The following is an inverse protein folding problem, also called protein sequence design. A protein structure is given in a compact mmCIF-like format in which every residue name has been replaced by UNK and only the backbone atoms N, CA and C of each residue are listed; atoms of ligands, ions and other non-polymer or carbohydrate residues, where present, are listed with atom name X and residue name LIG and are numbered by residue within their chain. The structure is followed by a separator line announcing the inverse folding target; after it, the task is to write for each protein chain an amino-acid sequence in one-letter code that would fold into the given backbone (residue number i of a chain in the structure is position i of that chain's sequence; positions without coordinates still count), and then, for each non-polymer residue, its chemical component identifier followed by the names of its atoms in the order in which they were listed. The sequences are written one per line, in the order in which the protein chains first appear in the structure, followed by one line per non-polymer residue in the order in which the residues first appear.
data_IF_000809660546
#
_entry.id   IF_000809660546
#
_cell.length_a   1.000
_cell.length_b   1.000
_cell.length_c   1.000
_cell.angle_alpha   90.00
_cell.angle_beta   90.00
_cell.angle_gamma   90.00
#
_symmetry.space_group_name_H-M   'P 1'
#
loop_
_entity.id
_entity.type
_entity.pdbx_description
1 polymer ?
#
# COMPACT_ATOMS: atom_id res chain seq x y z
N UNK A 1 -5.03 5.91 8.70
CA UNK A 1 -5.62 6.66 9.08
C UNK A 1 -6.38 8.09 9.47
N UNK A 2 -5.66 8.81 8.83
CA UNK A 2 -5.99 10.14 8.89
C UNK A 2 -7.64 10.59 8.12
N UNK A 3 -7.99 9.89 7.34
CA UNK A 3 -8.88 9.57 6.48
C UNK A 3 -10.19 8.87 7.00
N UNK A 4 -9.57 7.37 7.74
CA UNK A 4 -10.66 7.13 8.83
C UNK A 4 -10.87 7.90 9.61
N UNK A 5 -10.28 8.86 10.45
CA UNK A 5 -10.59 9.93 11.44
C UNK A 5 -11.23 11.02 10.89
N UNK A 6 -11.27 11.09 9.79
CA UNK A 6 -11.71 12.63 9.25
C UNK A 6 -13.38 12.17 8.62
N UNK A 7 -13.22 10.91 8.38
CA UNK A 7 -14.62 10.46 8.26
C UNK A 7 -15.35 10.37 9.65
N UNK A 8 -14.87 9.63 10.83
CA UNK A 8 -15.68 9.68 12.16
C UNK A 8 -15.78 10.62 12.49
N UNK A 9 -14.72 11.85 12.21
CA UNK A 9 -15.00 13.27 12.74
C UNK A 9 -16.40 13.60 11.88
N UNK A 10 -16.80 13.49 11.24
CA UNK A 10 -18.06 13.90 10.04
C UNK A 10 -19.21 12.82 10.65
N UNK A 11 -18.67 12.01 11.55
CA UNK A 11 -20.21 10.74 12.40
C UNK A 11 -20.17 9.65 11.28
N UNK A 12 -19.50 8.87 10.38
CA UNK A 12 -19.72 8.03 9.57
C UNK A 12 -18.78 7.16 10.92
N UNK A 13 -19.72 5.59 10.20
CA UNK A 13 -19.21 4.41 11.34
C UNK A 13 -17.85 4.09 10.35
N UNK A 14 -17.03 4.15 10.55
CA UNK A 14 -16.03 3.86 9.79
C UNK A 14 -14.57 3.40 10.61
N UNK A 15 -13.80 2.03 10.10
CA UNK A 15 -12.54 1.55 10.88
C UNK A 15 -11.58 1.66 9.87
N UNK A 16 -10.15 2.05 10.57
CA UNK A 16 -8.80 1.89 9.55
C UNK A 16 -8.51 0.24 9.70
N UNK A 17 -8.13 -0.23 8.60
CA UNK A 17 -7.49 -1.53 8.26
C UNK A 17 -6.24 -1.31 7.43
N UNK A 18 -5.48 -1.68 8.18
CA UNK A 18 -3.51 -1.05 7.44
C UNK A 18 -2.99 -2.80 7.84
N UNK A 19 -1.78 -2.86 7.14
CA UNK A 19 -0.79 -3.99 7.23
C UNK A 19 -0.24 -4.26 8.89
N UNK A 20 -0.65 -3.12 9.53
CA UNK A 20 -0.35 -2.80 11.11
C UNK A 20 -1.51 -3.28 11.73
N UNK A 21 -2.37 -3.95 11.32
CA UNK A 21 -3.81 -3.82 12.39
C UNK A 21 -3.67 -5.37 12.79
N UNK A 22 -3.45 -5.24 13.86
CA UNK A 22 -3.57 -6.63 14.88
C UNK A 22 -4.71 -8.49 13.88
N UNK A 23 -4.06 -9.21 14.13
CA UNK A 23 -4.76 -10.08 13.07
C UNK A 23 -6.36 -10.47 13.89
N UNK A 24 -6.25 -9.74 15.11
CA UNK A 24 -7.60 -10.19 15.90
C UNK A 24 -8.74 -9.02 15.42
N UNK A 25 -8.19 -7.84 15.67
CA UNK A 25 -8.67 -6.72 15.11
C UNK A 25 -8.67 -7.33 13.66
N UNK A 26 -8.30 -7.46 13.23
CA UNK A 26 -8.66 -7.92 11.29
C UNK A 26 -9.81 -8.21 10.87
N UNK A 27 -9.72 -9.51 11.68
CA UNK A 27 -11.09 -10.53 11.77
C UNK A 27 -12.19 -10.44 12.28
N UNK A 28 -12.50 -9.10 13.82
CA UNK A 28 -13.33 -8.63 14.10
C UNK A 28 -14.07 -7.01 13.21
N UNK A 29 -12.65 -6.46 12.96
CA UNK A 29 -13.19 -5.38 11.38
C UNK A 29 -13.60 -6.54 10.11
N UNK A 30 -13.45 -7.22 9.52
CA UNK A 30 -14.32 -7.66 8.47
C UNK A 30 -15.36 -8.24 9.04
N UNK A 31 -15.57 -9.07 10.28
CA UNK A 31 -16.89 -9.29 10.89
C UNK A 31 -18.12 -8.37 10.82
N UNK A 32 -17.34 -7.24 11.23
CA UNK A 32 -17.89 -5.67 11.33
C UNK A 32 -18.43 -5.40 10.33
N UNK A 33 -17.67 -5.32 9.17
CA UNK A 33 -18.41 -4.79 7.85
C UNK A 33 -18.94 -5.64 7.01
N UNK A 34 -18.70 -7.14 7.29
CA UNK A 34 -20.08 -8.16 6.80
C UNK A 34 -21.26 -8.37 7.42
N UNK A 35 -21.34 -7.70 8.50
CA UNK A 35 -22.76 -7.61 9.52
C UNK A 35 -23.38 -6.28 9.05
N UNK A 36 -22.01 -5.25 8.42
CA UNK A 36 -23.03 -3.69 8.05
C UNK A 36 -23.11 -2.99 9.40
N UNK A 37 -22.01 -2.94 10.73
CA UNK A 37 -22.02 -2.58 11.64
C UNK A 37 -21.02 -1.57 11.80
N UNK A 38 -20.19 -1.50 10.66
CA UNK A 38 -19.44 -0.58 9.49
C UNK A 38 -19.62 0.18 8.71
N UNK A 39 -20.21 1.10 8.55
CA UNK A 39 -20.14 1.77 6.66
C UNK A 39 -19.33 1.29 5.92
N UNK A 40 -17.62 1.87 6.06
CA UNK A 40 -16.50 1.63 5.42
C UNK A 40 -15.28 0.86 6.32
N UNK A 41 -14.45 0.26 5.33
CA UNK A 41 -13.19 0.35 6.24
C UNK A 41 -12.58 1.09 5.23
N UNK A 42 -11.88 1.77 6.18
CA UNK A 42 -10.61 2.89 5.02
C UNK A 42 -9.16 1.84 5.62
N UNK A 43 -9.05 1.28 4.12
CA UNK A 43 -7.97 0.29 4.04
C UNK A 43 -7.03 0.09 3.17
N UNK A 44 -5.66 -0.33 3.04
CA UNK A 44 -4.64 0.29 2.39
C UNK A 44 -4.71 -1.73 1.78
N UNK A 45 -3.80 -1.97 0.72
CA UNK A 45 -3.77 -3.38 0.31
C UNK A 45 -4.17 -4.27 1.01
N UNK A 46 -4.02 -4.13 2.67
CA UNK A 46 -3.77 -5.23 3.76
C UNK A 46 -5.52 -5.67 3.97
N UNK A 47 -6.71 -5.23 3.08
CA UNK A 47 -7.48 -5.55 2.83
C UNK A 47 -7.08 -6.74 1.65
N UNK A 48 -6.81 -8.12 1.41
CA UNK A 48 -6.18 -8.91 0.62
C UNK A 48 -7.10 -9.54 0.00
N UNK A 49 -6.61 -10.18 -1.30
CA UNK A 49 -7.78 -10.99 -1.40
C UNK A 49 -8.38 -12.18 -0.75
N UNK A 50 -9.46 -12.53 -1.36
CA UNK A 50 -9.92 -13.46 -0.43
C UNK A 50 -11.27 -12.87 0.81
N UNK A 51 -11.51 -11.40 0.80
CA UNK A 51 -12.58 -10.68 1.92
C UNK A 51 -13.76 -11.12 0.66
N UNK A 52 -14.66 -11.58 0.85
CA UNK A 52 -15.87 -10.96 0.11
C UNK A 52 -17.09 -11.01 0.87
N UNK A 53 -17.44 -10.23 0.26
CA UNK A 53 -19.15 -9.38 0.78
C UNK A 53 -20.19 -8.96 -0.43
N UNK A 54 -21.17 -10.28 -0.25
CA UNK A 54 -21.69 -9.93 -2.16
C UNK A 54 -22.46 -8.36 -1.74
N UNK A 55 -22.96 -8.30 -0.94
CA UNK A 55 -23.95 -6.85 -0.98
C UNK A 55 -23.01 -5.28 -0.79
N UNK A 56 -21.82 -5.20 -0.93
CA UNK A 56 -20.64 -4.27 -1.43
C UNK A 56 -21.45 -2.91 -2.14
N UNK A 57 -21.75 -1.90 -1.85
CA UNK A 57 -22.30 -1.32 -2.32
C UNK A 57 -21.86 -0.22 -3.24
N UNK A 58 -20.00 0.33 -2.77
CA UNK A 58 -19.45 0.69 -3.39
C UNK A 58 -17.81 0.51 -3.18
N UNK A 59 -16.98 1.04 -3.74
CA UNK A 59 -15.73 1.32 -3.79
C UNK A 59 -14.86 2.19 -4.24
N UNK A 60 -14.22 3.16 -3.28
CA UNK A 60 -13.69 4.20 -3.64
C UNK A 60 -12.44 4.07 -3.57
N UNK A 61 -11.34 4.80 -4.46
CA UNK A 61 -9.47 4.67 -4.92
C UNK A 61 -9.16 6.06 -3.99
N UNK A 62 -8.91 6.24 -3.28
CA UNK A 62 -7.92 7.53 -2.90
C UNK A 62 -6.29 7.71 -3.60
N UNK A 63 -5.71 7.72 -4.97
CA UNK A 63 -4.67 7.33 -5.65
C UNK A 63 -5.24 6.13 -6.52
N UNK A 64 -4.03 5.66 -7.41
CA UNK A 64 -4.52 4.59 -8.32
C UNK A 64 -3.73 3.49 -8.33
N UNK A 65 -4.15 2.64 -8.50
CA UNK A 65 -3.39 1.56 -8.54
C UNK A 65 -2.02 1.74 -9.57
N UNK A 66 -1.55 1.00 -9.75
CA UNK A 66 -0.18 0.87 -11.10
C UNK A 66 -0.66 -0.24 -12.14
N UNK A 67 -1.95 -0.73 -12.28
CA UNK A 67 -2.32 -1.17 -13.08
C UNK A 67 -3.84 -1.73 -13.45
N UNK A 68 -4.26 -1.59 -14.55
CA UNK A 68 -5.79 -2.00 -15.05
C UNK A 68 -6.11 -3.10 -14.23
N UNK A 69 -5.68 -4.58 -14.08
CA UNK A 69 -5.73 -5.58 -13.59
C UNK A 69 -5.73 -5.49 -12.25
N UNK A 70 -4.84 -4.59 -11.37
CA UNK A 70 -5.21 -4.84 -9.99
C UNK A 70 -6.65 -3.53 -9.41
N UNK A 71 -6.81 -2.99 -10.34
CA UNK A 71 -7.42 -1.60 -10.26
C UNK A 71 -9.00 -2.50 -10.55
N UNK A 72 -9.08 -3.18 -11.60
CA UNK A 72 -10.18 -4.51 -11.54
C UNK A 72 -10.62 -5.21 -10.93
N UNK A 73 -9.81 -5.79 -9.98
CA UNK A 73 -9.73 -6.89 -8.93
C UNK A 73 -10.33 -6.32 -7.53
N UNK A 74 -10.07 -5.08 -7.57
CA UNK A 74 -10.27 -4.60 -6.42
C UNK A 74 -11.85 -4.03 -6.67
N UNK A 75 -12.12 -3.01 -7.86
CA UNK A 75 -13.62 -2.90 -7.83
C UNK A 75 -14.42 -3.90 -7.79
N UNK A 76 -14.46 -5.09 -8.75
CA UNK A 76 -14.96 -6.37 -9.13
C UNK A 76 -15.80 -6.60 -7.57
N UNK A 77 -14.84 -6.32 -6.46
CA UNK A 77 -15.66 -6.93 -5.25
C UNK A 77 -16.83 -6.07 -4.99
N UNK A 78 -17.06 -4.93 -5.30
CA UNK A 78 -18.68 -4.50 -5.54
C UNK A 78 -19.74 -4.92 -6.36
N UNK A 79 -20.85 -4.64 -6.03
CA UNK A 79 -22.20 -5.43 -6.62
C UNK A 79 -22.15 -6.98 -7.10
N UNK A 80 -21.86 -7.69 -6.28
CA UNK A 80 -21.89 -8.96 -6.51
C UNK A 80 -23.06 -9.59 -6.61
N UNK A 81 -23.83 -8.79 -5.35
CA UNK A 81 -25.32 -9.30 -4.86
C UNK A 81 -25.82 -7.50 -4.98
N UNK A 82 -25.89 -6.73 -5.35
CA UNK A 82 -26.58 -5.75 -5.15
C UNK A 82 -27.11 -5.20 -6.81
N UNK A 83 -28.14 -4.60 -7.08
CA UNK A 83 -28.66 -4.06 -8.28
C UNK A 83 -27.86 -3.10 -8.58
N UNK A 84 -27.09 -2.13 -7.69
CA UNK A 84 -26.31 -1.20 -8.09
C UNK A 84 -24.53 -1.25 -7.38
N UNK A 85 -23.53 -1.02 -7.82
CA UNK A 85 -22.37 -0.92 -6.81
C UNK A 85 -21.97 0.27 -7.77
N UNK A 86 -21.34 1.75 -6.83
CA UNK A 86 -20.63 3.04 -6.90
C UNK A 86 -19.03 2.78 -6.99
N UNK A 87 -18.37 2.93 -8.25
CA UNK A 87 -17.13 2.99 -8.37
C UNK A 87 -16.56 4.38 -8.47
N UNK A 88 -15.61 4.56 -7.82
CA UNK A 88 -15.30 6.18 -8.00
C UNK A 88 -13.74 5.91 -7.37
N UNK A 89 -12.85 6.48 -8.65
CA UNK A 89 -11.03 6.49 -8.66
C UNK A 89 -10.87 8.14 -8.60
N UNK A 90 -9.91 8.39 -7.39
CA UNK A 90 -9.43 10.07 -7.45
C UNK A 90 -7.64 9.41 -7.48
N UNK A 91 -7.62 9.72 -8.62
CA UNK A 91 -6.14 9.61 -9.38
C UNK A 91 -5.41 10.61 -8.34
N UNK A 92 -4.05 10.71 -7.78
CA UNK A 92 -3.30 11.68 -7.93
C UNK A 92 -1.95 11.91 -8.32
N UNK A 93 -1.61 13.07 -8.30
CA UNK A 93 -0.34 13.56 -8.89
C UNK A 93 0.65 12.95 -9.04
N UNK A 94 0.64 12.13 -7.41
CA UNK A 94 2.02 11.61 -6.59
C UNK A 94 1.63 10.02 -7.16
N UNK A 95 1.00 9.64 -7.89
CA UNK A 95 0.79 7.95 -8.00
C UNK A 95 1.96 7.96 -9.40
N UNK A 96 2.28 8.22 -9.91
CA UNK A 96 3.36 7.83 -10.97
C UNK A 96 4.67 7.76 -9.58
N UNK A 97 5.10 8.52 -9.13
CA UNK A 97 6.29 8.50 -8.52
C UNK A 97 6.28 7.17 -7.75
N UNK A 98 4.76 6.83 -6.62
CA UNK A 98 4.89 6.13 -5.91
C UNK A 98 5.01 4.54 -6.42
N UNK A 99 4.29 4.57 -8.26
CA UNK A 99 4.90 3.18 -8.65
C UNK A 99 6.47 3.44 -9.09
N UNK A 100 6.62 4.24 -9.95
CA UNK A 100 8.11 4.50 -9.68
C UNK A 100 9.35 3.75 -8.52
N UNK A 101 8.89 4.40 -7.49
CA UNK A 101 9.25 3.98 -6.34
C UNK A 101 9.36 2.51 -5.78
N UNK A 102 8.06 1.61 -6.36
CA UNK A 102 8.00 0.26 -5.69
C UNK A 102 8.58 -0.48 -7.14
N UNK A 103 8.64 0.55 -8.37
CA UNK A 103 9.25 -0.63 -9.41
C UNK A 103 10.97 -0.86 -9.20
N UNK A 104 10.98 0.38 -8.74
CA UNK A 104 12.56 0.56 -8.28
C UNK A 104 12.89 -0.50 -7.43
N UNK A 105 12.10 -0.48 -5.86
CA UNK A 105 12.86 -1.54 -5.00
C UNK A 105 12.67 -2.89 -5.31
N UNK A 106 11.43 -3.57 -6.05
CA UNK A 106 11.47 -4.69 -5.99
C UNK A 106 12.00 -5.26 -7.15
N UNK A 107 12.41 -4.69 -7.63
CA UNK A 107 14.06 -5.17 -8.45
C UNK A 107 15.61 -5.33 -8.08
N UNK A 108 16.09 -6.52 -7.45
CA UNK A 108 17.35 -6.74 -7.39
C UNK A 108 18.27 -6.40 -8.17
N UNK A 109 19.14 -5.57 -7.37
CA UNK A 109 20.59 -4.98 -7.97
C UNK A 109 22.03 -6.11 -7.74
N UNK A 110 22.38 -6.07 -9.36
CA UNK A 110 23.28 -7.33 -9.06
C UNK A 110 24.37 -7.33 -7.93
N UNK A 111 24.93 -5.71 -7.50
CA UNK A 111 26.28 -5.76 -6.71
C UNK A 111 25.41 -6.34 -5.26
N UNK A 112 24.05 -5.87 -4.79
CA UNK A 112 23.47 -6.07 -3.34
C UNK A 112 23.48 -7.71 -3.52
N UNK A 113 22.89 -8.24 -4.73
CA UNK A 113 22.15 -9.71 -4.59
C UNK A 113 23.88 -10.24 -4.32
N UNK A 114 25.00 -9.89 -5.14
CA UNK A 114 26.38 -10.80 -4.79
C UNK A 114 27.26 -10.53 -3.75
N UNK A 115 26.76 -9.59 -2.86
CA UNK A 115 27.17 -9.05 -1.46
C UNK A 115 26.58 -9.93 -0.32
N UNK A 116 25.02 -10.09 -0.43
CA UNK A 116 24.52 -10.84 0.01
C UNK A 116 24.98 -12.57 -0.41
N UNK A 117 25.09 -12.81 -1.43
CA UNK A 117 25.66 -14.36 -1.81
C UNK A 117 27.17 -14.42 -1.26
N UNK A 118 27.79 -14.03 -0.91
CA UNK A 118 29.36 -13.84 -0.63
C UNK A 118 28.98 -14.09 0.99
N UNK A 119 28.07 -13.02 1.07
CA UNK A 119 27.60 -12.98 3.11
C UNK A 119 27.77 -14.22 3.33
N UNK A 120 26.93 -14.59 2.79
CA UNK A 120 26.28 -16.06 3.48
C UNK A 120 27.02 -17.44 2.95
N UNK A 121 28.08 -17.02 2.30
CA UNK A 121 28.74 -17.96 1.35
C UNK A 121 29.96 -18.03 2.87
N UNK A 122 30.78 -16.76 3.44
CA UNK A 122 31.40 -16.64 4.15
C UNK A 122 31.16 -16.80 5.12
N UNK A 123 29.93 -16.84 6.33
CA UNK A 123 29.60 -17.46 7.28
C UNK A 123 29.30 -18.83 6.96
N UNK A 124 29.18 -19.31 6.29
CA UNK A 124 29.01 -21.02 6.49
C UNK A 124 27.84 -21.41 7.49
N UNK A 125 26.55 -20.50 8.25
CA UNK A 125 26.03 -20.93 8.79
C UNK A 125 24.71 -19.63 8.35
N UNK A 126 23.31 -19.94 9.36
CA UNK A 126 22.41 -19.55 9.21
C UNK A 126 23.20 -18.12 9.57
N UNK A 127 22.51 -16.89 9.28
CA UNK A 127 22.28 -15.50 9.35
C UNK A 127 20.59 -15.19 9.00
N UNK A 128 20.22 -14.55 10.28
CA UNK A 128 18.84 -13.93 10.49
C UNK A 128 19.49 -12.41 9.65
N UNK A 129 17.69 -12.03 9.25
CA UNK A 129 17.78 -11.13 8.43
C UNK A 129 18.55 -9.72 9.09
N UNK A 130 18.02 -9.06 10.04
CA UNK A 130 19.10 -8.70 11.06
C UNK A 130 20.22 -8.60 10.43
N UNK A 131 21.00 -9.36 11.00
CA UNK A 131 22.72 -10.04 10.81
C UNK A 131 23.06 -9.57 9.21
N UNK A 132 22.20 -10.12 8.55
CA UNK A 132 22.20 -9.65 7.29
C UNK A 132 21.97 -8.23 6.64
N UNK A 133 21.30 -7.34 7.40
CA UNK A 133 20.98 -6.43 7.19
C UNK A 133 21.99 -5.15 7.92
N UNK A 134 22.73 -5.62 8.74
CA UNK A 134 24.38 -5.10 8.88
C UNK A 134 25.38 -5.51 8.35
N UNK A 135 25.91 -6.52 8.01
CA UNK A 135 26.09 -6.77 6.96
C UNK A 135 26.75 -6.26 5.32
N UNK A 136 24.97 -6.26 4.94
CA UNK A 136 25.05 -6.06 3.21
C UNK A 136 24.86 -4.32 3.51
N UNK A 137 24.51 -3.80 3.93
CA UNK A 137 23.91 -2.27 4.29
C UNK A 137 22.69 -2.13 2.99
N UNK A 138 22.06 -2.81 3.34
CA UNK A 138 20.80 -2.89 2.78
C UNK A 138 19.51 -3.23 4.15
N UNK A 139 18.85 -1.68 3.44
CA UNK A 139 17.35 -1.81 4.38
C UNK A 139 16.84 -3.07 4.35
N UNK A 140 16.00 -3.68 5.29
CA UNK A 140 14.89 -5.07 5.91
C UNK A 140 13.91 -5.16 4.65
N UNK A 141 13.38 -4.15 4.42
CA UNK A 141 12.33 -4.32 3.66
C UNK A 141 12.95 -4.69 2.24
N UNK A 142 13.97 -4.22 1.67
CA UNK A 142 14.66 -4.46 0.53
C UNK A 142 15.39 -5.77 0.99
N UNK A 143 16.42 -6.07 1.34
CA UNK A 143 16.46 -7.21 1.65
C UNK A 143 15.91 -8.61 2.19
N UNK A 144 14.71 -8.39 2.55
CA UNK A 144 13.53 -9.32 2.28
C UNK A 144 13.02 -9.83 0.99
N UNK A 145 12.57 -8.89 0.20
CA UNK A 145 12.72 -9.22 -1.14
C UNK A 145 13.43 -9.40 -2.23
N UNK A 146 14.88 -9.21 -1.88
CA UNK A 146 16.00 -9.69 -2.57
C UNK A 146 16.39 -11.47 -2.09
N UNK A 147 16.05 -11.61 -0.85
CA UNK A 147 16.18 -12.95 -0.32
C UNK A 147 15.03 -13.52 -0.60
N UNK A 148 13.90 -13.38 -1.29
CA UNK A 148 12.65 -14.02 -1.81
C UNK A 148 13.05 -13.98 -3.28
N UNK A 149 13.50 -13.83 -4.19
CA UNK A 149 13.80 -13.40 -5.13
C UNK A 149 15.07 -14.47 -5.24
N UNK A 150 16.16 -14.18 -4.50
CA UNK A 150 17.13 -15.40 -4.35
C UNK A 150 17.43 -16.93 -4.04
N UNK A 151 15.75 -16.80 -3.27
CA UNK A 151 15.06 -18.28 -2.77
C UNK A 151 14.72 -19.09 -4.11
N UNK A 152 14.10 -18.04 -4.62
CA UNK A 152 13.31 -18.68 -6.12
C UNK A 152 14.25 -18.88 -6.71
N UNK A 153 15.10 -18.08 -7.29
CA UNK A 153 16.18 -18.65 -7.63
C UNK A 153 17.29 -19.48 -7.28
N UNK A 154 16.75 -19.79 -6.03
CA UNK A 154 17.96 -21.31 -5.67
C UNK A 154 18.70 -21.33 -5.23
N UNK A 155 19.58 -20.04 -4.97
CA UNK A 155 20.77 -19.75 -4.58
C UNK A 155 20.83 -19.53 -3.09
N UNK A 156 19.67 -19.27 -2.58
CA UNK A 156 19.67 -18.91 -1.05
C UNK A 156 18.22 -20.24 -0.60
N UNK A 157 18.76 -20.17 0.87
CA UNK A 157 17.19 -21.13 1.54
C UNK A 157 16.91 -20.67 2.92
N UNK A 158 15.92 -20.62 3.24
CA UNK A 158 15.52 -20.39 4.25
C UNK A 158 15.30 -21.46 4.98
N UNK A 159 15.76 -21.46 6.40
CA UNK A 159 16.29 -22.46 7.17
C UNK A 159 15.64 -21.94 8.61
N UNK A 160 15.82 -22.60 9.97
CA UNK A 160 15.59 -22.40 10.89
C UNK A 160 16.64 -21.21 11.61
N UNK A 161 16.84 -19.98 12.46
CA UNK A 161 17.78 -19.30 12.22
C UNK A 161 17.60 -18.54 11.35
N UNK A 162 17.31 -18.47 10.01
CA UNK A 162 17.53 -17.46 8.98
C UNK A 162 18.15 -17.92 7.85
N UNK A 163 18.83 -17.84 6.70
CA UNK A 163 19.30 -17.71 5.82
C UNK A 163 20.76 -18.16 4.81
N UNK A 164 20.72 -19.06 4.52
CA UNK A 164 22.03 -19.84 4.35
C UNK A 164 22.14 -19.70 2.72
N UNK A 165 23.35 -19.68 2.01
CA UNK A 165 23.87 -20.01 0.96
C UNK A 165 23.34 -21.66 0.55
N UNK A 166 22.89 -21.87 -0.43
CA UNK A 166 23.02 -23.49 -1.24
C UNK A 166 24.16 -23.82 -1.84
N UNK A 167 25.28 -22.67 -2.35
CA UNK A 167 26.44 -23.50 -3.45
C UNK A 167 25.74 -23.09 -4.71
N UNK A 168 24.57 -23.10 -5.09
CA UNK A 168 23.83 -23.23 -6.40
C UNK A 168 24.78 -21.55 -6.92
N UNK A 169 25.77 -22.07 -8.23
CA UNK A 169 25.60 -20.40 -8.79
C UNK A 169 24.65 -19.83 -9.11
N UNK A 170 24.59 -18.16 -9.20
CA UNK A 170 23.36 -17.81 -9.23
C UNK A 170 24.65 -16.50 -9.91
N UNK A 171 23.37 -16.45 -11.40
CA UNK A 171 24.08 -15.31 -12.23
C UNK A 171 22.61 -14.15 -12.21
N UNK A 172 22.90 -12.73 -12.55
CA UNK A 172 22.15 -12.07 -12.89
C UNK A 172 21.30 -11.94 -13.78
N UNK A 173 20.28 -12.02 -13.87
CA UNK A 173 19.01 -12.33 -15.17
C UNK A 173 19.20 -11.17 -15.59
N UNK A 174 19.66 -10.18 -16.13
CA UNK A 174 19.62 -8.95 -16.78
C UNK A 174 18.18 -8.49 -17.57
N UNK A 175 18.32 -9.65 -18.77
CA UNK A 175 16.98 -9.20 -19.47
C UNK A 175 15.96 -9.74 -19.01
N UNK A 176 15.92 -10.63 -18.20
CA UNK A 176 14.13 -11.40 -17.15
C UNK A 176 13.65 -9.93 -16.39
N UNK A 177 14.90 -9.05 -15.67
CA UNK A 177 14.09 -8.17 -14.60
C UNK A 177 13.79 -6.96 -15.37
N UNK A 178 14.55 -6.68 -16.80
CA UNK A 178 14.20 -6.08 -17.85
C UNK A 178 12.61 -6.13 -18.33
N UNK A 179 12.47 -7.32 -18.78
CA UNK A 179 11.05 -7.76 -19.44
C UNK A 179 10.28 -7.14 -18.16
N UNK A 180 9.86 -7.87 -17.14
CA UNK A 180 9.66 -7.61 -16.06
C UNK A 180 9.02 -5.91 -15.69
N UNK A 181 10.16 -5.26 -15.64
CA UNK A 181 10.27 -3.85 -15.85
C UNK A 181 9.54 -2.67 -16.92
N UNK A 182 9.89 -3.96 -18.14
CA UNK A 182 8.86 -2.72 -19.01
C UNK A 182 7.32 -3.49 -19.32
N UNK A 183 6.90 -4.95 -18.73
CA UNK A 183 6.10 -5.14 -18.55
C UNK A 183 4.94 -4.33 -17.70
N UNK A 184 6.03 -3.55 -16.52
CA UNK A 184 5.44 -2.98 -15.43
C UNK A 184 5.05 -1.87 -15.75
N UNK A 185 5.59 -0.90 -16.78
CA UNK A 185 5.76 0.29 -17.21
C UNK A 185 4.61 0.34 -18.28
N UNK A 186 4.16 -0.88 -18.80
CA UNK A 186 2.90 -0.67 -19.98
C UNK A 186 1.80 -0.99 -19.13
N UNK A 187 1.57 -1.72 -17.99
CA UNK A 187 0.53 -1.69 -17.29
C UNK A 187 0.34 -0.35 -16.65
N UNK A 188 1.25 0.59 -15.99
CA UNK A 188 1.55 1.71 -15.74
C UNK A 188 0.67 2.80 -16.87
N UNK A 189 1.24 2.83 -17.63
CA UNK A 189 0.67 3.95 -18.86
C UNK A 189 -0.84 3.34 -19.34
N UNK A 190 -1.10 2.17 -19.58
CA UNK A 190 -2.28 1.73 -19.71
C UNK A 190 -3.30 2.48 -18.10
N UNK A 191 -2.54 1.88 -17.26
CA UNK A 191 -3.69 3.17 -16.06
C UNK A 191 -3.86 4.28 -16.81
N UNK A 192 -2.48 4.95 -16.98
CA UNK A 192 -2.80 6.40 -16.52
C UNK A 192 -3.40 6.84 -18.16
N UNK A 193 -3.61 6.00 -19.40
CA UNK A 193 -4.81 5.97 -20.31
C UNK A 193 -6.14 5.88 -19.97
N UNK A 194 -6.56 4.64 -19.19
CA UNK A 194 -7.72 4.81 -18.26
C UNK A 194 -8.09 6.12 -17.77
N UNK A 195 -7.60 6.78 -17.08
CA UNK A 195 -7.65 8.06 -16.38
C UNK A 195 -7.94 9.35 -17.22
N UNK A 196 -7.14 9.04 -18.34
CA UNK A 196 -7.28 10.35 -19.48
C UNK A 196 -8.65 10.38 -20.36
N UNK A 197 -8.84 8.64 -20.71
CA UNK A 197 -10.09 8.11 -21.12
C UNK A 197 -11.46 8.93 -20.80
N UNK A 198 -11.92 9.52 -21.83
CA UNK A 198 -13.14 9.82 -22.12
C UNK A 198 -14.43 8.55 -22.47
N UNK A 199 -13.86 7.44 -22.86
CA UNK A 199 -14.30 5.91 -22.83
C UNK A 199 -15.13 5.34 -22.30
N UNK A 200 -16.29 4.66 -22.55
CA UNK A 200 -16.78 3.58 -21.39
C UNK A 200 -15.61 2.76 -20.37
N UNK A 201 -15.50 3.31 -18.98
CA UNK A 201 -15.02 2.62 -18.10
C UNK A 201 -14.66 0.89 -18.12
N UNK A 202 -15.95 0.25 -18.16
CA UNK A 202 -15.75 -1.11 -18.22
C UNK A 202 -15.09 -1.56 -19.89
N UNK A 203 -15.51 -1.02 -20.65
CA UNK A 203 -15.27 -2.14 -21.85
C UNK A 203 -13.41 -1.28 -21.72
N UNK A 204 -12.62 -0.48 -21.43
CA UNK A 204 -12.13 -0.35 -21.16
C UNK A 204 -10.76 -1.15 -20.76
N UNK A 205 -11.08 -1.55 -19.02
CA UNK A 205 -10.85 -2.81 -18.21
C UNK A 205 -11.07 -4.00 -18.61
N UNK A 206 -12.23 -3.95 -19.20
CA UNK A 206 -12.27 -5.49 -20.36
C UNK A 206 -11.42 -6.00 -21.38
N UNK A 207 -11.08 -5.07 -22.08
CA UNK A 207 -10.21 -5.09 -23.18
C UNK A 207 -8.73 -5.20 -22.68
N UNK A 208 -7.99 -4.41 -21.44
CA UNK A 208 -7.05 -4.97 -20.80
C UNK A 208 -6.96 -6.40 -20.60
N UNK A 209 -8.16 -7.01 -20.64
CA UNK A 209 -8.28 -8.62 -20.07
C UNK A 209 -8.52 -9.11 -20.97
N UNK A 210 -8.36 -8.84 -22.06
CA UNK A 210 -8.24 -10.06 -23.60
C UNK A 210 -9.95 -10.42 -23.82
N UNK A 211 -10.65 -8.94 -23.39
CA UNK A 211 -12.12 -10.01 -22.98
C UNK A 211 -12.77 -8.99 -24.42
N UNK A 212 -12.63 -10.02 -25.90
CA UNK A 212 -12.84 -9.62 -27.23
C UNK A 212 -14.38 -9.23 -27.09
N UNK A 213 -15.54 -9.28 -25.89
CA UNK A 213 -17.00 -9.03 -26.12
C UNK A 213 -16.74 -7.40 -25.36
N UNK A 214 -16.32 -6.91 -25.17
CA UNK A 214 -16.30 -5.52 -24.01
C UNK A 214 -17.07 -4.50 -25.10
N UNK A 215 -18.30 -4.09 -24.64
CA UNK A 215 -18.74 -3.34 -24.73
C UNK A 215 -19.39 -1.96 -23.96
N UNK A 216 -19.82 -0.81 -24.70
CA UNK A 216 -19.85 0.26 -24.04
C UNK A 216 -21.23 -0.11 -22.52
N UNK A 217 -20.68 0.04 -21.62
CA UNK A 217 -21.89 -0.53 -20.20
C UNK A 217 -22.92 0.55 -20.20
N UNK A 218 -23.48 1.45 -20.66
CA UNK A 218 -24.52 2.75 -20.70
C UNK A 218 -24.55 2.99 -19.29
N UNK A 219 -23.60 3.07 -18.03
CA UNK A 219 -23.87 3.76 -16.88
C UNK A 219 -22.89 3.79 -16.34
N UNK A 220 -21.47 4.73 -16.77
CA UNK A 220 -20.17 4.57 -15.90
C UNK A 220 -20.24 6.28 -16.49
N UNK A 221 -19.06 7.12 -16.00
CA UNK A 221 -18.82 8.68 -15.97
C UNK A 221 -19.17 8.42 -17.82
N UNK A 222 -18.30 8.25 -18.58
CA UNK A 222 -18.30 8.39 -20.18
C UNK A 222 -19.56 7.62 -20.74
N UNK A 223 -20.12 6.40 -20.64
CA UNK A 223 -21.45 6.63 -21.01
C UNK A 223 -22.64 7.47 -20.59
N UNK A 224 -22.99 7.46 -19.20
CA UNK A 224 -23.67 8.08 -18.81
C UNK A 224 -23.61 9.81 -18.18
N UNK A 225 -22.59 10.49 -17.96
CA UNK A 225 -22.13 11.19 -17.58
C UNK A 225 -21.24 11.05 -16.05
N UNK A 226 -20.98 12.00 -14.92
CA UNK A 226 -20.25 11.93 -13.90
C UNK A 226 -21.88 11.53 -13.11
N UNK A 227 -21.89 10.68 -11.95
CA UNK A 227 -22.94 11.00 -10.87
C UNK A 227 -22.63 11.28 -9.84
N UNK A 228 -21.26 11.68 -9.53
CA UNK A 228 -20.73 12.32 -8.62
C UNK A 228 -20.47 13.86 -8.56
N UNK A 229 -20.10 14.91 -7.59
CA UNK A 229 -19.76 15.86 -7.61
C UNK A 229 -18.59 16.49 -8.62
N UNK A 230 -19.06 17.32 -9.33
CA UNK A 230 -17.81 17.62 -10.68
C UNK A 230 -16.84 18.88 -10.23
N UNK A 231 -17.44 19.54 -8.78
CA UNK A 231 -16.90 20.92 -8.48
C UNK A 231 -16.54 20.69 -6.67
N UNK A 232 -15.95 21.10 -6.05
CA UNK A 232 -15.75 21.16 -4.54
C UNK A 232 -16.03 22.82 -4.00
N UNK A 233 -16.76 22.64 -2.89
CA UNK A 233 -16.98 24.58 -2.56
C UNK A 233 -15.73 24.25 -1.94
N UNK A 234 -15.27 26.00 -2.32
CA UNK A 234 -14.03 26.64 -1.81
C UNK A 234 -13.86 26.41 -0.46
N UNK A 235 -15.09 26.21 0.48
CA UNK A 235 -15.19 26.22 1.84
C UNK A 235 -14.35 24.80 2.23
N UNK A 236 -14.69 23.85 1.16
CA UNK A 236 -14.03 22.30 2.19
C UNK A 236 -12.55 22.44 1.56
N UNK A 237 -12.02 23.07 0.56
CA UNK A 237 -10.92 22.88 -0.34
C UNK A 237 -9.95 23.55 0.66
N UNK A 238 -10.54 24.88 1.20
CA UNK A 238 -10.15 25.36 2.17
C UNK A 238 -9.40 24.52 3.84
N UNK A 239 -10.88 23.66 4.21
CA UNK A 239 -10.49 23.06 5.49
C UNK A 239 -9.61 21.92 5.07
N UNK A 240 -9.79 21.12 4.27
CA UNK A 240 -8.95 20.39 3.55
C UNK A 240 -6.72 20.60 3.07
N UNK A 241 -7.00 21.98 3.16
CA UNK A 241 -5.74 22.32 2.90
C UNK A 241 -5.14 22.67 4.02
N UNK A 242 -5.97 23.23 4.85
CA UNK A 242 -5.51 23.73 6.38
C UNK A 242 -5.24 22.49 7.33
N UNK A 243 -5.67 21.06 7.07
CA UNK A 243 -5.99 20.09 7.62
C UNK A 243 -4.56 19.08 6.96
N UNK A 244 -3.89 19.03 6.25
CA UNK A 244 -2.71 19.24 5.65
C UNK A 244 -1.53 19.39 5.64
N UNK A 245 -1.73 21.29 5.80
CA UNK A 245 -0.34 22.49 6.41
C UNK A 245 -0.61 22.08 7.41
N UNK A 246 -1.10 21.23 8.47
CA UNK A 246 -0.98 21.27 9.90
C UNK A 246 0.36 20.49 9.94
N UNK A 247 1.62 21.48 9.84
CA UNK A 247 2.99 20.83 9.89
C UNK A 247 2.80 20.50 11.56
N UNK A 248 3.51 18.89 11.79
CA UNK A 248 3.49 18.61 12.62
C UNK A 248 3.29 16.76 12.95
N UNK A 249 4.55 16.03 12.89
CA UNK A 249 4.47 15.05 13.04
C UNK A 249 4.67 14.66 14.91
N UNK A 250 3.65 14.00 15.54
CA UNK A 250 3.30 13.87 17.11
C UNK A 250 4.43 12.80 17.21
N UNK A 251 5.71 13.82 18.11
CA UNK A 251 6.86 12.57 18.43
C UNK A 251 6.01 11.74 19.79
N UNK A 252 5.96 10.46 19.62
CA UNK A 252 5.73 9.72 20.92
C UNK A 252 6.66 10.09 21.67
N UNK A 253 6.76 10.03 23.24
CA UNK A 253 7.97 9.77 23.47
C UNK A 253 8.56 8.50 23.81
N UNK A 254 9.83 8.34 23.79
CA UNK A 254 10.31 6.78 23.67
C UNK A 254 10.09 6.33 24.97
N UNK A 255 9.61 5.37 25.48
CA UNK A 255 9.29 4.44 26.53
C UNK A 255 11.29 3.43 27.18
N UNK A 256 11.82 3.13 26.31
CA UNK A 256 13.00 2.65 26.51
C UNK A 256 14.36 3.65 26.01
N UNK A 257 15.38 3.80 26.75
CA UNK A 257 16.75 3.88 26.75
C UNK A 257 17.46 2.81 24.98
N UNK A 258 17.83 3.73 24.06
CA UNK A 258 18.06 3.04 23.11
C UNK A 258 19.56 1.68 23.95
N UNK A 259 19.28 1.28 22.92
CA UNK A 259 20.57 0.24 23.30
C UNK A 259 22.42 0.70 22.72
N UNK A 260 23.04 0.73 23.57
CA UNK A 260 24.65 1.14 23.77
C UNK A 260 24.45 2.55 23.79
N UNK A 261 23.81 3.18 25.35
CA UNK A 261 23.44 4.34 25.23
C UNK A 261 25.19 4.56 26.45
N UNK A 262 25.39 3.27 26.81
CA UNK A 262 26.88 3.28 27.81
C UNK A 262 28.20 3.58 26.88
N UNK A 263 27.67 3.39 25.60
CA UNK A 263 29.23 3.42 24.30
C UNK A 263 29.74 4.91 24.13
N UNK A 264 28.29 6.02 24.37
CA UNK A 264 28.55 7.17 24.22
C UNK A 264 28.65 8.07 25.76
N UNK A 265 29.35 7.26 26.84
CA UNK A 265 29.21 7.74 27.93
C UNK A 265 27.61 8.31 28.93
N UNK A 266 26.82 7.41 28.57
CA UNK A 266 25.33 7.62 29.11
C UNK A 266 25.22 6.38 29.97
N UNK A 267 25.09 6.05 30.96
CA UNK A 267 24.74 5.18 31.81
C UNK A 267 23.23 4.61 31.89
N UNK A 268 22.90 4.56 31.11
CA UNK A 268 21.44 4.52 30.74
C UNK A 268 20.73 3.76 30.43
N UNK A 269 19.71 2.55 30.80
CA UNK A 269 18.79 1.35 30.09
C UNK A 269 17.92 1.00 30.74
N UNK A 270 17.23 0.46 30.06
CA UNK A 270 16.14 -0.15 29.98
C UNK A 270 14.37 0.62 29.76
N UNK A 271 13.17 0.57 30.59
CA UNK A 271 12.51 1.74 30.07
C UNK A 271 12.79 3.17 30.84
N UNK A 272 12.28 4.60 30.10
CA UNK A 272 12.19 5.50 31.00
C UNK A 272 11.26 5.77 32.02
N UNK A 273 11.81 6.06 32.99
CA UNK A 273 10.65 6.29 34.00
C UNK A 273 10.45 8.08 34.07
N UNK A 274 10.78 8.93 33.18
CA UNK A 274 10.52 9.96 33.36
C UNK A 274 9.22 10.33 32.27
N UNK A 275 8.59 11.10 32.95
CA UNK A 275 7.22 11.89 32.89
C UNK A 275 7.77 11.95 31.57
N UNK A 276 7.62 12.14 30.28
CA UNK A 276 7.52 12.75 28.66
C UNK A 276 6.05 12.98 28.12
N UNK A 277 5.87 14.54 27.82
CA UNK A 277 5.24 15.03 27.46
C UNK A 277 5.17 14.63 25.43
N UNK A 278 4.45 14.27 24.83
CA UNK A 278 4.37 14.12 23.68
C UNK A 278 4.95 15.58 22.64
N UNK A 279 5.90 15.68 21.94
CA UNK A 279 6.35 16.37 21.65
C UNK A 279 5.76 16.74 19.77
N UNK A 280 5.91 17.71 19.47
CA UNK A 280 5.53 17.89 18.21
C UNK A 280 6.94 19.25 17.50
N UNK A 281 7.34 18.34 16.67
CA UNK A 281 8.39 19.07 15.29
C UNK A 281 7.44 19.99 14.48
N UNK A 282 7.52 20.73 14.50
CA UNK A 282 6.66 22.18 13.85
C UNK A 282 8.00 22.11 12.60
N UNK A 283 7.62 22.23 11.07
CA UNK A 283 8.80 22.51 10.22
C UNK A 283 8.04 22.64 8.82
N UNK A 284 8.10 23.40 7.98
CA UNK A 284 7.55 23.05 6.90
C UNK A 284 8.49 21.77 6.28
N UNK A 285 7.56 20.40 6.03
CA UNK A 285 8.30 19.57 5.33
C UNK A 285 7.75 19.58 4.23
N UNK A 286 8.98 19.86 3.04
CA UNK A 286 8.50 19.22 2.02
C UNK A 286 8.76 18.30 2.37
N UNK A 287 7.79 17.76 1.13
CA UNK A 287 7.85 16.03 1.48
C UNK A 287 9.01 15.32 0.59
N UNK A 288 10.04 15.33 1.04
CA UNK A 288 11.40 14.96 0.36
C UNK A 288 10.62 12.78 0.20
N UNK A 289 10.96 12.54 -1.17
CA UNK A 289 10.38 11.31 -1.45
C UNK A 289 10.65 10.05 -0.93
N UNK A 290 11.44 10.63 0.30
CA UNK A 290 12.50 9.10 1.09
C UNK A 290 12.30 9.01 2.41
N UNK A 291 10.79 9.84 2.58
CA UNK A 291 10.46 9.49 4.20
C UNK A 291 9.04 8.67 4.44
N UNK A 292 8.59 8.30 3.13
CA UNK A 292 7.08 7.22 3.39
C UNK A 292 7.63 5.03 3.20
N UNK A 293 8.07 4.85 4.55
CA UNK A 293 8.15 3.80 4.02
C UNK A 293 6.93 2.83 3.58
N UNK A 294 6.04 2.84 3.53
CA UNK A 294 4.31 2.58 2.68
C UNK A 294 3.48 3.06 1.65
N UNK A 295 4.16 3.23 0.50
CA UNK A 295 3.43 3.09 -0.54
C UNK A 295 2.19 2.25 -1.08
N UNK A 296 1.44 2.10 -0.49
CA UNK A 296 -0.03 1.76 -0.57
C UNK A 296 -0.90 2.49 -0.33
N UNK A 297 -1.06 3.22 -0.33
CA UNK A 297 -2.59 4.42 -0.68
C UNK A 297 -3.61 3.76 -1.72
N UNK A 298 -3.63 2.47 -1.23
CA UNK A 298 -5.32 1.97 -1.56
C UNK A 298 -5.82 2.09 -0.52
N UNK A 299 -6.78 3.49 -0.46
CA UNK A 299 -8.01 3.23 0.42
C UNK A 299 -9.17 2.86 -0.46
N UNK A 300 -9.63 1.37 0.17
CA UNK A 300 -10.74 0.78 -0.24
C UNK A 300 -11.90 1.34 1.23
N UNK A 301 -12.66 2.14 0.54
CA UNK A 301 -13.72 2.37 1.28
C UNK A 301 -15.10 1.81 1.06
N UNK A 302 -15.65 1.25 1.56
CA UNK A 302 -16.40 0.32 1.67
C UNK A 302 -17.90 0.93 1.98
N UNK A 303 -18.92 1.56 1.39
CA UNK A 303 -20.13 1.62 2.02
C UNK A 303 -20.95 1.26 1.36
N UNK A 304 -22.14 0.87 2.17
CA UNK A 304 -23.43 0.59 1.93
C UNK A 304 -24.68 1.38 1.77
N UNK A 305 -25.29 1.29 0.69
CA UNK A 305 -26.52 2.19 0.72
C UNK A 305 -27.40 1.96 2.36
N UNK A 306 -27.79 3.62 2.40
CA UNK A 306 -28.90 3.96 3.50
C UNK A 306 -30.06 3.20 2.40
N UNK A 307 -30.43 2.05 2.92
CA UNK A 307 -32.18 1.71 2.52
C UNK A 307 -32.98 3.06 2.98
N UNK A 308 -33.61 3.40 1.77
CA UNK A 308 -34.59 4.51 1.98
C UNK A 308 -35.47 4.29 3.05
N UNK A 309 -35.85 4.92 4.15
CA UNK A 309 -36.74 4.95 4.95
C UNK A 309 -37.46 5.99 4.32
N UNK A 310 -38.72 5.42 4.11
CA UNK A 310 -40.18 6.32 3.66
C UNK A 310 -40.61 7.12 4.96
#
# INVERSE_FOLDING_TARGET
EDVASALSDAGLPVASYTGRTDPADRERLEGALRRNEVKALVATSALGMGFDKPDLGFVVHLGAPSSPVAYYQQVGRAGRATERADVLLLPGPEDKDIWAYFASVSMPREEQAQKVLDTLASAGRALSTAALETAVDVRRTRLELLLKVLDVDGAVQRVSGGWVSTGVPWAYDAERYERVAAARRTEQQLMLDYEASDACRMAFLQQTLDDDTAAACGRCDGCAGPWYPTSVPDAVVGAARERLTRAGVDLDPRVQWPTGMDRIGVPVRGKIRLAMKKGSVGGTFQPYPYWYPYPNWLVICFLIPLGHRN
#
